data_IF_041637733853
#
_entry.id   IF_041637733853
#
_cell.length_a   1.000
_cell.length_b   1.000
_cell.length_c   1.000
_cell.angle_alpha   90.00
_cell.angle_beta   90.00
_cell.angle_gamma   90.00
#
_symmetry.space_group_name_H-M   'P 1'
#
loop_
_entity.id
_entity.type
_entity.pdbx_description
1 polymer ?
#
# COMPACT_ATOMS: atom_id res chain seq x y z
N UNK A 1 24.95 3.01 -7.76
CA UNK A 1 23.69 2.27 -8.94
C UNK A 1 23.82 0.80 -8.53
N UNK A 2 23.45 -0.25 -8.51
CA UNK A 2 23.69 -1.64 -8.78
C UNK A 2 24.67 -1.80 -9.69
N UNK A 3 25.90 -2.67 -10.17
CA UNK A 3 26.49 -2.86 -10.98
C UNK A 3 26.15 -4.21 -12.04
N UNK A 4 25.60 -4.05 -13.18
CA UNK A 4 25.76 -5.42 -13.82
C UNK A 4 25.65 -6.70 -13.18
N UNK A 5 26.79 -7.04 -12.68
CA UNK A 5 27.26 -7.84 -11.63
C UNK A 5 26.32 -8.25 -10.86
N UNK A 6 25.88 -7.39 -9.92
CA UNK A 6 24.73 -7.77 -8.80
C UNK A 6 23.12 -7.88 -9.77
N UNK A 7 22.95 -7.78 -10.93
CA UNK A 7 21.89 -8.10 -11.50
C UNK A 7 21.68 -9.43 -11.95
N UNK A 8 22.87 -10.00 -12.77
CA UNK A 8 23.28 -10.74 -13.42
C UNK A 8 23.20 -12.23 -11.92
N UNK A 9 24.11 -11.78 -10.86
CA UNK A 9 24.05 -12.74 -9.94
C UNK A 9 22.60 -13.07 -8.91
N UNK A 10 21.88 -12.17 -8.86
CA UNK A 10 20.12 -12.00 -8.40
C UNK A 10 19.44 -12.89 -9.69
N UNK A 11 19.72 -12.83 -10.92
CA UNK A 11 18.89 -13.74 -11.81
C UNK A 11 19.52 -15.18 -12.13
N UNK A 12 20.66 -15.50 -11.60
CA UNK A 12 21.51 -16.84 -11.98
C UNK A 12 20.78 -17.71 -10.46
N UNK A 13 20.03 -17.17 -9.44
CA UNK A 13 19.66 -18.11 -8.00
C UNK A 13 17.90 -17.82 -8.51
N UNK A 14 17.67 -17.53 -9.48
CA UNK A 14 16.08 -18.04 -9.60
C UNK A 14 16.09 -18.63 -11.07
N UNK A 15 16.94 -19.47 -11.63
CA UNK A 15 17.13 -20.17 -13.15
C UNK A 15 17.27 -21.70 -12.69
N UNK A 16 16.64 -21.84 -12.03
CA UNK A 16 16.83 -23.56 -11.11
C UNK A 16 15.45 -24.70 -11.41
N UNK A 17 14.75 -24.38 -12.31
CA UNK A 17 14.42 -25.21 -12.71
C UNK A 17 13.28 -25.63 -13.96
N UNK A 18 14.34 -24.96 -14.95
CA UNK A 18 14.12 -25.83 -16.20
C UNK A 18 15.21 -26.75 -17.35
N UNK A 19 14.67 -27.37 -17.67
CA UNK A 19 15.17 -28.08 -18.57
C UNK A 19 16.03 -27.45 -19.33
N UNK A 20 17.62 -27.87 -19.22
CA UNK A 20 18.76 -27.25 -19.93
C UNK A 20 18.92 -27.30 -21.37
N UNK A 21 18.23 -26.69 -22.26
CA UNK A 21 17.96 -26.59 -23.30
C UNK A 21 19.79 -26.09 -23.87
N UNK A 22 20.51 -26.36 -24.84
CA UNK A 22 21.44 -25.84 -25.29
C UNK A 22 21.48 -24.83 -26.47
N UNK A 23 21.35 -23.93 -26.51
CA UNK A 23 21.69 -22.90 -27.69
C UNK A 23 22.72 -22.68 -28.15
N UNK A 24 22.92 -22.63 -29.03
CA UNK A 24 25.01 -22.07 -29.54
C UNK A 24 24.25 -20.51 -30.36
N UNK A 25 24.67 -19.82 -29.77
CA UNK A 25 25.01 -18.63 -30.10
C UNK A 25 25.97 -18.20 -30.81
N UNK A 26 25.58 -17.81 -31.76
CA UNK A 26 26.73 -17.14 -33.22
C UNK A 26 26.64 -15.45 -33.02
N UNK A 27 25.66 -14.86 -32.07
CA UNK A 27 25.17 -13.57 -32.88
C UNK A 27 24.95 -12.72 -31.13
N UNK A 28 25.17 -11.74 -30.69
CA UNK A 28 23.85 -10.57 -29.82
C UNK A 28 22.80 -10.86 -29.92
N UNK A 29 22.56 -10.69 -31.42
CA UNK A 29 20.90 -10.50 -32.01
C UNK A 29 20.10 -11.90 -31.60
N UNK A 30 21.19 -12.79 -32.20
CA UNK A 30 20.42 -14.09 -31.85
C UNK A 30 20.09 -14.38 -29.76
N UNK A 31 21.31 -14.42 -29.52
CA UNK A 31 21.31 -13.98 -28.13
C UNK A 31 19.95 -13.39 -27.23
N UNK A 32 19.74 -11.71 -27.81
CA UNK A 32 18.14 -11.19 -27.27
C UNK A 32 17.22 -12.35 -28.30
N UNK A 33 17.03 -12.27 -29.13
CA UNK A 33 15.91 -12.94 -29.64
C UNK A 33 15.53 -14.53 -28.69
N UNK A 34 16.51 -14.73 -28.52
CA UNK A 34 16.25 -16.29 -27.76
C UNK A 34 15.61 -16.49 -26.36
N UNK A 35 16.78 -15.10 -25.80
CA UNK A 35 16.09 -14.21 -24.15
C UNK A 35 14.57 -14.36 -24.09
N UNK A 36 14.44 -13.12 -25.50
CA UNK A 36 12.97 -12.39 -25.17
C UNK A 36 12.16 -13.47 -25.75
N UNK A 37 12.17 -14.46 -26.42
CA UNK A 37 11.38 -15.59 -26.59
C UNK A 37 10.88 -16.78 -25.74
N UNK A 38 12.05 -16.68 -24.88
CA UNK A 38 11.87 -17.51 -23.55
C UNK A 38 11.24 -16.77 -22.52
N UNK A 39 11.47 -15.50 -22.51
CA UNK A 39 10.56 -14.64 -21.64
C UNK A 39 8.92 -14.71 -21.72
N UNK A 40 8.59 -14.52 -22.93
CA UNK A 40 7.42 -14.27 -23.35
C UNK A 40 7.04 -15.96 -23.48
N UNK A 41 7.08 -16.59 -23.69
CA UNK A 41 6.59 -18.06 -23.68
C UNK A 41 6.79 -18.53 -22.40
N UNK A 42 7.50 -18.73 -21.37
CA UNK A 42 7.24 -18.11 -19.98
C UNK A 42 6.18 -17.47 -19.45
N UNK A 43 4.79 -16.52 -20.24
CA UNK A 43 4.32 -15.78 -19.58
C UNK A 43 5.25 -14.98 -18.73
N UNK A 44 5.79 -13.95 -18.68
CA UNK A 44 6.77 -13.02 -17.55
C UNK A 44 6.41 -12.18 -17.41
N UNK A 45 5.62 -11.51 -16.87
CA UNK A 45 5.00 -9.58 -16.61
C UNK A 45 6.15 -8.88 -15.92
N UNK A 46 7.18 -7.95 -16.68
CA UNK A 46 8.00 -7.07 -16.75
C UNK A 46 7.04 -6.12 -16.29
N UNK A 47 7.31 -5.52 -14.98
CA UNK A 47 6.27 -3.83 -14.44
C UNK A 47 7.46 -3.03 -14.41
N UNK A 48 7.15 -1.74 -14.39
CA UNK A 48 7.99 -0.68 -13.67
C UNK A 48 7.15 -0.76 -12.09
N UNK A 49 8.35 -0.87 -10.79
CA UNK A 49 7.86 -0.31 -9.56
C UNK A 49 7.26 1.50 -9.54
N UNK A 50 6.39 1.46 -9.06
CA UNK A 50 6.04 2.74 -8.86
C UNK A 50 6.40 3.57 -7.77
N UNK A 51 7.45 2.67 -6.60
CA UNK A 51 8.42 3.79 -5.86
C UNK A 51 10.02 3.78 -6.65
N UNK A 52 10.44 2.94 -6.75
CA UNK A 52 12.03 2.98 -7.05
C UNK A 52 11.85 3.48 -8.31
N UNK A 53 11.13 2.80 -9.22
CA UNK A 53 11.09 3.54 -10.72
C UNK A 53 12.42 2.27 -11.83
N UNK A 54 12.50 1.17 -10.66
CA UNK A 54 13.02 0.01 -11.47
C UNK A 54 12.51 -0.97 -11.94
N UNK A 55 12.33 -1.54 -13.08
CA UNK A 55 11.67 -2.85 -13.91
C UNK A 55 11.74 -4.32 -13.15
N UNK A 56 10.66 -4.88 -12.76
CA UNK A 56 10.40 -5.91 -11.94
C UNK A 56 9.45 -7.03 -13.01
N UNK A 57 10.31 -7.99 -12.43
CA UNK A 57 8.82 -9.32 -12.55
C UNK A 57 7.85 -9.59 -11.61
N UNK A 58 7.00 -9.39 -12.01
CA UNK A 58 5.54 -9.77 -11.34
C UNK A 58 5.69 -11.46 -10.53
N UNK A 59 5.75 -11.39 -9.92
CA UNK A 59 5.61 -13.06 -9.33
C UNK A 59 3.81 -13.57 -9.02
N UNK A 60 3.52 -12.69 -8.01
CA UNK A 60 2.17 -12.98 -7.18
C UNK A 60 0.95 -13.12 -8.14
N UNK A 61 1.02 -11.76 -8.79
CA UNK A 61 -0.24 -11.51 -9.50
C UNK A 61 0.58 -10.57 -10.54
N UNK A 62 -0.50 -10.45 -11.63
CA UNK A 62 -1.15 -9.33 -12.44
C UNK A 62 -0.80 -7.99 -12.37
N UNK A 63 -1.41 -7.72 -10.91
CA UNK A 63 -1.35 -6.62 -10.41
C UNK A 63 -0.70 -5.76 -9.22
N UNK A 64 0.33 -6.93 -9.54
CA UNK A 64 2.07 -6.57 -8.78
C UNK A 64 2.45 -4.89 -8.85
N UNK A 65 2.40 -4.01 -8.12
CA UNK A 65 2.51 -2.59 -8.65
C UNK A 65 3.79 -2.20 -7.91
N UNK A 66 4.34 -3.07 -6.97
CA UNK A 66 5.84 -2.70 -6.17
C UNK A 66 6.59 -3.89 -6.00
N UNK A 67 7.85 -3.94 -6.63
CA UNK A 67 8.93 -4.88 -6.49
C UNK A 67 9.80 -4.75 -4.95
N UNK A 68 9.96 -6.10 -4.64
CA UNK A 68 10.21 -6.62 -3.65
C UNK A 68 11.98 -6.35 -3.31
N UNK A 69 12.58 -5.59 -4.23
CA UNK A 69 13.62 -4.68 -3.51
C UNK A 69 13.76 -3.76 -2.33
N UNK A 70 14.73 -3.85 -1.41
CA UNK A 70 15.12 -2.95 -0.47
C UNK A 70 14.87 -1.24 -1.34
N UNK A 71 14.33 -0.54 -0.14
CA UNK A 71 13.62 0.91 -0.28
C UNK A 71 14.75 1.98 0.07
N UNK A 72 15.51 2.51 -1.20
CA UNK A 72 16.49 3.41 -0.33
C UNK A 72 17.19 3.22 0.81
N UNK A 73 17.66 3.67 1.87
CA UNK A 73 18.65 3.17 2.93
C UNK A 73 17.43 2.67 3.84
N UNK A 74 16.20 2.66 4.22
CA UNK A 74 15.21 1.75 4.60
C UNK A 74 15.73 0.20 5.08
N UNK A 75 15.27 -0.47 6.00
CA UNK A 75 14.85 -2.14 5.99
C UNK A 75 13.65 -2.54 5.30
N UNK A 76 13.15 -1.90 4.29
CA UNK A 76 11.46 -1.79 4.37
C UNK A 76 11.87 -2.55 2.52
N UNK A 77 11.14 -3.30 2.05
CA UNK A 77 10.93 -3.88 1.10
C UNK A 77 9.90 -2.67 0.03
N UNK A 78 10.20 -2.24 -1.70
CA UNK A 78 9.28 -1.49 -1.67
C UNK A 78 7.95 -1.68 -2.07
N UNK A 79 7.58 -3.07 -1.44
CA UNK A 79 5.99 -3.53 -1.49
C UNK A 79 5.54 -2.96 -0.24
N UNK A 80 6.83 -3.27 0.56
CA UNK A 80 6.24 -2.94 2.04
C UNK A 80 5.67 -1.73 1.79
N UNK A 81 6.51 -0.46 1.54
CA UNK A 81 6.32 0.74 1.60
C UNK A 81 5.34 1.17 0.49
N UNK A 82 5.43 0.83 -0.14
CA UNK A 82 4.01 0.97 -1.48
C UNK A 82 2.63 1.16 -0.46
N UNK A 83 2.62 -0.75 -0.14
CA UNK A 83 1.01 -0.99 0.93
C UNK A 83 0.69 -0.06 2.22
N UNK A 84 1.69 0.61 2.51
CA UNK A 84 1.59 1.27 3.94
C UNK A 84 1.66 2.75 3.04
N UNK A 85 1.91 2.86 2.26
CA UNK A 85 1.42 4.23 1.64
C UNK A 85 0.05 4.56 1.25
N UNK A 86 -0.10 3.36 0.44
CA UNK A 86 -1.81 3.39 -0.69
C UNK A 86 -2.64 2.81 0.52
N UNK A 87 -2.12 2.59 2.18
CA UNK A 87 -2.95 2.15 3.08
C UNK A 87 -2.98 3.67 4.01
N UNK A 88 -2.52 4.59 3.98
CA UNK A 88 -2.45 5.83 4.88
C UNK A 88 -3.17 6.67 3.72
N UNK A 89 -2.85 6.45 2.19
CA UNK A 89 -3.82 7.72 1.41
C UNK A 89 -5.28 7.15 1.58
N UNK A 90 -5.67 6.27 1.42
CA UNK A 90 -6.94 5.57 1.55
C UNK A 90 -7.40 6.18 2.78
N UNK A 91 -6.93 5.78 3.82
CA UNK A 91 -7.35 6.19 5.20
C UNK A 91 -7.66 8.14 5.46
N UNK A 92 -6.87 8.77 4.73
CA UNK A 92 -6.36 9.92 4.81
C UNK A 92 -7.91 10.27 3.65
N UNK A 93 -8.02 9.54 2.75
CA UNK A 93 -9.43 10.20 2.08
C UNK A 93 -10.78 9.59 2.74
N UNK A 94 -10.79 8.59 3.96
CA UNK A 94 -12.27 7.87 4.32
C UNK A 94 -12.71 9.07 5.07
N UNK A 95 -14.32 9.53 4.87
CA UNK A 95 -14.64 10.55 5.29
C UNK A 95 -15.20 10.52 6.48
N UNK A 96 -15.19 9.18 7.40
CA UNK A 96 -15.12 9.20 8.99
C UNK A 96 -14.06 9.29 9.37
N UNK A 97 -12.95 8.93 9.13
CA UNK A 97 -11.55 9.29 9.39
C UNK A 97 -11.18 10.52 9.74
N UNK A 98 -11.10 11.19 8.74
CA UNK A 98 -11.20 12.69 8.30
C UNK A 98 -12.00 13.41 9.62
N UNK A 99 -13.23 13.43 9.88
CA UNK A 99 -14.02 13.94 11.18
C UNK A 99 -13.52 13.58 12.36
N UNK A 100 -13.27 12.04 12.64
CA UNK A 100 -12.41 11.68 13.51
C UNK A 100 -11.68 12.62 14.06
N UNK A 101 -10.25 12.47 13.24
CA UNK A 101 -9.01 13.41 13.66
C UNK A 101 -9.28 14.75 13.56
N UNK A 102 -10.11 15.24 12.86
CA UNK A 102 -10.52 17.12 13.49
C UNK A 102 -11.35 16.71 14.94
N UNK A 103 -12.21 15.73 15.57
CA UNK A 103 -12.74 15.48 16.84
C UNK A 103 -11.63 15.69 17.73
N UNK A 104 -11.38 14.31 17.53
CA UNK A 104 -10.03 14.17 18.33
C UNK A 104 -8.99 14.93 18.88
N UNK A 105 -8.70 15.71 17.77
CA UNK A 105 -7.39 16.64 18.21
C UNK A 105 -7.45 17.57 18.54
N UNK A 106 -9.21 18.05 18.45
CA UNK A 106 -10.17 19.75 19.08
C UNK A 106 -10.17 18.73 20.89
N UNK A 107 -11.23 17.35 20.86
CA UNK A 107 -10.87 16.91 22.49
C UNK A 107 -9.58 17.19 22.91
N UNK A 108 -8.50 16.42 22.41
CA UNK A 108 -7.21 16.39 22.90
C UNK A 108 -6.58 17.82 23.57
N UNK A 109 -6.76 18.80 22.40
CA UNK A 109 -6.53 19.90 23.00
C UNK A 109 -7.23 20.89 24.13
N UNK A 110 -8.14 20.41 24.18
CA UNK A 110 -9.38 21.04 25.54
C UNK A 110 -8.52 19.98 26.89
N UNK A 111 -8.35 18.80 26.52
CA UNK A 111 -7.83 17.92 27.92
C UNK A 111 -6.43 18.26 28.05
N UNK A 112 -5.56 19.18 26.96
CA UNK A 112 -4.20 19.52 27.10
C UNK A 112 -4.31 21.17 27.70
N UNK A 113 -5.24 21.67 27.44
CA UNK A 113 -5.63 23.06 28.06
C UNK A 113 -6.35 23.34 29.49
N UNK A 114 -6.18 21.65 30.03
CA UNK A 114 -7.26 21.51 31.16
C UNK A 114 -8.40 22.06 31.18
N UNK A 115 -8.96 21.90 29.94
CA UNK A 115 -10.67 22.53 29.83
C UNK A 115 -11.29 21.47 29.90
N UNK A 116 -10.78 20.14 29.85
CA UNK A 116 -11.24 18.96 30.31
C UNK A 116 -10.52 18.12 31.44
N UNK A 117 -10.93 16.76 32.37
CA UNK A 117 -10.21 16.49 32.54
C UNK A 117 -9.62 15.48 31.82
N UNK A 118 -7.96 15.12 31.88
CA UNK A 118 -7.38 13.96 31.79
C UNK A 118 -7.73 12.47 31.52
N UNK A 119 -8.89 12.09 32.81
CA UNK A 119 -9.18 11.46 32.74
C UNK A 119 -11.09 10.95 32.11
N UNK A 120 -11.11 11.55 31.23
CA UNK A 120 -12.50 11.45 30.23
C UNK A 120 -12.27 10.54 29.82
N UNK A 121 -13.56 9.71 29.78
CA UNK A 121 -14.37 9.11 28.99
C UNK A 121 -14.60 9.32 27.71
N UNK A 122 -14.45 10.33 27.31
CA UNK A 122 -15.13 11.12 25.90
C UNK A 122 -13.75 10.61 24.78
N UNK A 123 -12.16 10.14 25.08
CA UNK A 123 -11.33 10.00 24.29
C UNK A 123 -11.53 8.51 23.71
N UNK A 124 -12.41 7.94 24.62
CA UNK A 124 -13.18 6.21 24.43
C UNK A 124 -13.76 5.88 23.68
N UNK A 125 -14.70 6.93 23.96
CA UNK A 125 -16.19 7.27 23.72
C UNK A 125 -16.07 7.84 21.96
N UNK A 126 -15.40 8.41 21.34
CA UNK A 126 -15.25 8.97 20.07
C UNK A 126 -14.27 7.84 19.41
N UNK A 127 -13.19 7.00 20.26
CA UNK A 127 -12.71 6.10 19.12
C UNK A 127 -13.94 5.34 19.10
N UNK A 128 -14.92 4.86 20.02
CA UNK A 128 -16.13 3.45 19.65
C UNK A 128 -17.03 3.90 18.78
N UNK A 129 -16.82 5.49 18.75
CA UNK A 129 -18.19 5.98 17.72
C UNK A 129 -17.23 5.90 16.45
N UNK A 130 -16.56 6.15 16.48
CA UNK A 130 -15.31 5.75 14.93
C UNK A 130 -15.41 4.76 14.45
N UNK A 131 -15.10 3.70 14.97
CA UNK A 131 -15.15 2.45 14.99
C UNK A 131 -16.23 1.53 13.97
N UNK A 132 -17.43 1.97 14.93
CA UNK A 132 -18.78 1.74 14.71
C UNK A 132 -18.78 2.18 13.16
N UNK A 133 -18.69 3.78 13.05
CA UNK A 133 -19.24 4.26 11.67
C UNK A 133 -18.55 3.72 11.16
N UNK A 134 -16.90 3.69 10.48
CA UNK A 134 -16.26 3.32 9.56
C UNK A 134 -16.99 1.86 9.25
N UNK A 135 -16.84 0.85 10.22
CA UNK A 135 -18.03 -0.54 10.10
C UNK A 135 -19.14 -0.24 9.09
N UNK A 136 -19.90 0.75 9.56
CA UNK A 136 -21.01 0.92 9.02
C UNK A 136 -20.75 1.97 7.76
N UNK A 137 -19.94 2.32 7.44
CA UNK A 137 -19.39 3.44 6.18
C UNK A 137 -18.76 2.75 5.01
N UNK A 138 -18.27 1.00 5.41
CA UNK A 138 -17.73 0.77 4.87
C UNK A 138 -18.65 -0.77 4.19
N UNK A 139 -19.71 -0.89 4.59
CA UNK A 139 -21.27 -2.06 4.61
C UNK A 139 -22.12 -1.18 4.01
N UNK A 140 -21.54 0.19 3.73
CA UNK A 140 -23.08 0.98 3.07
C UNK A 140 -22.73 1.57 1.61
N UNK A 141 -23.22 1.11 0.50
CA UNK A 141 -23.26 1.54 -0.69
C UNK A 141 -24.02 2.93 -1.63
N UNK A 142 -23.49 3.64 -2.43
CA UNK A 142 -24.17 4.43 -3.47
C UNK A 142 -24.44 5.50 -2.33
N UNK A 143 -25.77 6.30 -2.13
CA UNK A 143 -26.37 7.34 -1.56
C UNK A 143 -26.35 7.13 0.00
N UNK A 144 -26.77 6.08 0.70
CA UNK A 144 -26.68 5.91 1.45
C UNK A 144 -25.27 6.64 2.63
N UNK A 145 -24.23 6.12 1.99
CA UNK A 145 -22.98 6.10 2.69
C UNK A 145 -22.85 8.02 3.33
N UNK A 146 -23.68 8.46 2.51
CA UNK A 146 -23.64 10.29 2.63
C UNK A 146 -24.40 10.53 4.16
N UNK A 147 -25.55 9.58 3.84
CA UNK A 147 -26.36 9.83 4.98
C UNK A 147 -26.13 9.05 6.53
N UNK A 148 -24.82 8.26 6.57
CA UNK A 148 -24.44 7.40 6.86
C UNK A 148 -23.27 8.80 8.19
N UNK A 149 -22.61 9.32 6.95
CA UNK A 149 -21.54 10.64 7.20
C UNK A 149 -22.01 11.39 7.83
N UNK A 150 -23.47 11.79 7.15
CA UNK A 150 -23.89 12.92 7.94
C UNK A 150 -24.18 12.63 9.45
N UNK A 151 -24.91 11.33 9.94
CA UNK A 151 -25.25 10.59 11.15
C UNK A 151 -24.24 10.75 12.08
N UNK A 152 -22.93 10.52 11.59
CA UNK A 152 -21.54 10.60 11.99
C UNK A 152 -21.38 12.07 12.62
N UNK A 153 -21.16 12.54 12.01
CA UNK A 153 -21.20 14.13 11.96
C UNK A 153 -21.85 14.50 13.35
N UNK A 154 -23.25 14.23 13.14
CA UNK A 154 -24.26 14.51 14.48
C UNK A 154 -23.62 13.88 15.24
N UNK A 155 -23.45 12.45 15.56
CA UNK A 155 -23.25 12.25 16.98
C UNK A 155 -21.93 12.65 17.23
N UNK A 156 -21.04 12.73 16.83
CA UNK A 156 -20.17 13.55 17.19
C UNK A 156 -20.09 15.09 17.89
N UNK A 157 -21.00 15.46 16.90
CA UNK A 157 -21.34 16.56 17.90
C UNK A 157 -22.35 16.84 19.11
N UNK A 158 -22.79 15.99 19.21
CA UNK A 158 -23.64 15.57 20.72
C UNK A 158 -22.62 15.21 21.38
N UNK A 159 -21.60 14.51 20.95
CA UNK A 159 -20.63 14.10 22.23
C UNK A 159 -19.62 14.69 22.55
N UNK A 160 -19.38 16.16 22.09
CA UNK A 160 -18.54 17.34 22.21
C UNK A 160 -19.24 18.23 22.44
N UNK A 161 -20.38 18.59 22.59
CA UNK A 161 -21.31 19.45 22.79
C UNK A 161 -20.76 20.20 24.25
#
# INVERSE_FOLDING_TARGET
>A
PPTWTSYLKSCSDSLTDYNIRSYPITSFAQFLHIGFSLMLSNGMVIRKCKLCNGYFQAKFSSDQMYCSRIYKNTSATCSEVGIRKTYKEKLFQHPIHQEFTKSYNKLYGRIRRGKIPKDTPLMDELKRLHDEYTEKYEHTRGKDREDVWKEYIQKNKDLLG
#
